data_IF_859088066748
#
_entry.id   IF_859088066748
#
_cell.length_a   1.000
_cell.length_b   1.000
_cell.length_c   1.000
_cell.angle_alpha   90.00
_cell.angle_beta   90.00
_cell.angle_gamma   90.00
#
_symmetry.space_group_name_H-M   'P 1'
#
loop_
_entity.id
_entity.type
_entity.pdbx_description
1 polymer ?
#
# COMPACT_ATOMS: atom_id res chain seq x y z
N UNK A 1 4.49 8.42 18.86
CA UNK A 1 5.26 7.36 19.10
C UNK A 1 5.46 6.47 20.09
N UNK A 2 4.05 6.10 20.66
CA UNK A 2 4.26 4.53 21.59
C UNK A 2 4.29 3.15 20.79
N UNK A 3 2.87 3.79 20.16
CA UNK A 3 2.90 2.25 19.44
C UNK A 3 3.45 1.62 18.21
N UNK A 4 4.30 2.42 17.53
CA UNK A 4 5.22 1.45 16.59
C UNK A 4 6.62 1.55 17.35
N UNK A 5 6.94 1.76 18.47
CA UNK A 5 7.88 1.00 19.58
C UNK A 5 7.23 -0.36 20.18
N UNK A 6 6.15 -0.09 20.43
CA UNK A 6 5.65 -1.23 21.14
C UNK A 6 5.75 -2.74 20.39
N UNK A 7 4.95 -2.34 18.52
CA UNK A 7 5.86 -3.42 18.44
C UNK A 7 7.09 -3.95 18.00
N UNK A 8 7.94 -2.79 17.82
CA UNK A 8 9.35 -3.14 17.62
C UNK A 8 9.99 -3.82 18.86
N UNK A 9 9.26 -3.54 19.78
CA UNK A 9 10.14 -4.05 21.26
C UNK A 9 9.33 -5.28 21.81
N UNK A 10 8.06 -5.79 21.07
CA UNK A 10 7.61 -7.01 21.90
C UNK A 10 7.37 -8.20 20.50
N UNK A 11 7.26 -7.63 19.26
CA UNK A 11 6.93 -8.30 17.98
C UNK A 11 5.66 -9.11 18.17
N UNK A 12 6.23 -10.85 18.06
CA UNK A 12 5.40 -11.42 18.50
C UNK A 12 4.97 -12.04 20.07
N UNK A 13 5.29 -11.00 20.69
CA UNK A 13 4.64 -11.12 22.18
C UNK A 13 3.13 -10.09 21.84
N UNK A 14 2.84 -9.85 21.10
CA UNK A 14 1.87 -8.61 21.13
C UNK A 14 0.59 -9.78 20.23
N UNK A 15 1.01 -10.68 19.57
CA UNK A 15 -0.25 -11.51 18.74
C UNK A 15 -1.50 -11.66 19.47
N UNK A 16 -1.73 -11.75 20.22
CA UNK A 16 -2.70 -11.85 21.16
C UNK A 16 -3.66 -10.17 20.96
N UNK A 17 -2.81 -9.36 21.54
CA UNK A 17 -3.55 -8.06 21.73
C UNK A 17 -3.34 -7.00 19.71
N UNK A 18 -3.30 -7.47 18.97
CA UNK A 18 -3.30 -7.24 17.81
C UNK A 18 -5.23 -7.22 16.86
N UNK A 19 -5.73 -8.16 17.77
CA UNK A 19 -7.20 -8.14 17.15
C UNK A 19 -7.81 -6.89 17.62
N UNK A 20 -7.56 -6.35 19.16
CA UNK A 20 -7.56 -5.67 19.65
C UNK A 20 -7.12 -3.43 19.03
N UNK A 21 -5.95 -4.01 18.21
CA UNK A 21 -5.94 -2.75 17.98
C UNK A 21 -5.54 -2.59 16.24
N UNK A 22 -5.97 -3.30 15.67
CA UNK A 22 -6.09 -3.55 14.04
C UNK A 22 -7.30 -2.31 13.97
N UNK A 23 -8.73 -2.52 14.41
CA UNK A 23 -9.50 -1.57 14.20
C UNK A 23 -9.27 -0.40 14.66
N UNK A 24 -8.80 -0.10 15.67
CA UNK A 24 -8.19 1.23 16.28
C UNK A 24 -7.29 1.81 15.61
N UNK A 25 -6.23 1.40 15.00
CA UNK A 25 -4.81 1.39 13.89
C UNK A 25 -5.45 1.85 12.74
N UNK A 26 -6.65 1.33 11.93
CA UNK A 26 -6.81 1.91 10.55
C UNK A 26 -8.04 2.56 11.05
N UNK A 27 -8.90 3.21 11.73
CA UNK A 27 -9.11 4.18 12.15
C UNK A 27 -9.00 5.45 12.12
N UNK A 28 -7.64 5.46 12.74
CA UNK A 28 -6.43 6.37 12.96
C UNK A 28 -5.85 6.96 12.26
N UNK A 29 -5.54 5.98 11.14
CA UNK A 29 -4.85 6.19 9.92
C UNK A 29 -5.63 6.54 8.60
N UNK A 30 -6.94 6.55 9.01
CA UNK A 30 -8.37 6.73 7.82
C UNK A 30 -8.74 8.35 7.87
N UNK A 31 -7.87 9.25 8.97
CA UNK A 31 -8.56 10.51 9.39
C UNK A 31 -7.92 11.24 8.60
N UNK A 32 -8.33 12.56 8.31
CA UNK A 32 -7.48 13.46 7.26
C UNK A 32 -6.62 14.21 8.57
N UNK A 33 -6.61 14.52 10.13
CA UNK A 33 -5.70 14.78 10.60
C UNK A 33 -3.96 14.30 10.45
N UNK A 34 -3.45 15.00 9.53
CA UNK A 34 -1.80 14.23 9.23
C UNK A 34 -1.68 13.44 10.29
N UNK A 35 -0.75 14.10 11.98
CA UNK A 35 -0.39 13.94 12.85
C UNK A 35 -0.69 12.72 13.21
N UNK A 36 -1.97 12.66 13.35
CA UNK A 36 -2.57 11.54 13.64
C UNK A 36 -3.04 9.88 12.79
N UNK A 37 -3.36 10.35 11.31
CA UNK A 37 -3.00 9.30 10.65
C UNK A 37 -1.74 8.54 10.49
N UNK A 38 -0.68 9.78 10.44
CA UNK A 38 1.12 9.35 10.23
C UNK A 38 1.42 8.46 11.37
N UNK A 39 0.75 8.67 12.30
CA UNK A 39 1.28 7.84 13.61
C UNK A 39 0.86 6.59 13.30
N UNK A 40 -0.42 6.88 12.94
CA UNK A 40 -0.65 4.99 13.24
C UNK A 40 -0.54 4.64 11.83
N UNK A 41 -0.01 5.23 10.72
CA UNK A 41 0.33 4.53 9.46
C UNK A 41 1.78 3.71 10.17
N UNK A 42 3.09 4.83 11.23
CA UNK A 42 3.73 4.10 11.27
C UNK A 42 3.77 3.19 12.13
N UNK A 43 2.69 2.66 13.38
CA UNK A 43 2.32 1.70 13.77
C UNK A 43 2.07 0.82 13.02
N UNK A 44 1.41 1.16 12.00
CA UNK A 44 0.20 -0.31 11.38
C UNK A 44 2.06 -0.93 10.19
N UNK A 45 3.21 -0.09 10.13
CA UNK A 45 4.09 -0.56 9.25
C UNK A 45 5.51 -1.26 10.60
N UNK A 46 5.54 -0.46 11.31
CA UNK A 46 6.02 -1.71 12.50
C UNK A 46 5.28 -3.06 12.95
N UNK A 47 3.84 -3.08 12.41
CA UNK A 47 3.37 -4.03 13.19
C UNK A 47 3.49 -5.55 12.31
N UNK A 48 3.41 -4.68 10.86
CA UNK A 48 3.59 -5.55 9.30
C UNK A 48 5.14 -5.92 9.34
N UNK A 49 6.26 -5.15 9.68
CA UNK A 49 7.76 -5.55 10.56
C UNK A 49 8.22 -6.31 10.95
N UNK A 50 7.14 -6.91 12.21
CA UNK A 50 7.87 -7.03 13.39
C UNK A 50 6.68 -8.40 13.89
N UNK A 51 5.76 -8.36 13.40
CA UNK A 51 5.15 -9.50 13.43
C UNK A 51 4.76 -10.64 12.13
N UNK A 52 4.98 -11.42 12.30
CA UNK A 52 4.86 -12.83 11.47
C UNK A 52 3.63 -13.02 10.45
N UNK A 53 3.99 -12.69 9.10
CA UNK A 53 2.89 -12.55 8.13
C UNK A 53 1.77 -13.80 8.14
N UNK A 54 1.83 -14.96 8.29
CA UNK A 54 0.96 -16.34 8.55
C UNK A 54 0.49 -15.50 9.49
N UNK A 55 0.34 -15.03 11.10
CA UNK A 55 -0.99 -14.57 11.74
C UNK A 55 -1.52 -13.43 11.64
N UNK A 56 -0.78 -12.17 10.73
CA UNK A 56 -1.11 -11.35 10.64
C UNK A 56 -2.26 -11.47 8.98
N UNK A 57 -1.74 -12.12 8.44
CA UNK A 57 -2.56 -12.19 6.96
C UNK A 57 -3.85 -12.29 7.08
N UNK A 58 -3.80 -13.67 8.21
CA UNK A 58 -6.05 -14.02 8.60
C UNK A 58 -6.38 -12.84 8.88
N UNK A 59 -5.84 -11.81 10.10
CA UNK A 59 -6.40 -11.03 11.14
C UNK A 59 -6.69 -9.73 10.36
N UNK A 60 -5.65 -9.57 8.93
CA UNK A 60 -6.02 -8.83 8.62
C UNK A 60 -7.32 -8.44 6.94
N UNK A 61 -7.38 -9.70 7.00
CA UNK A 61 -8.74 -10.17 6.05
C UNK A 61 -9.89 -9.88 5.87
N UNK A 62 -10.77 -9.73 6.85
CA UNK A 62 -12.11 -8.32 7.26
C UNK A 62 -12.14 -7.48 6.79
N UNK A 63 -10.72 -6.53 7.41
CA UNK A 63 -10.30 -5.19 6.92
C UNK A 63 -10.34 -4.78 4.95
N UNK A 64 -9.82 -5.75 4.44
CA UNK A 64 -9.77 -5.80 3.01
C UNK A 64 -11.00 -5.72 3.17
N UNK A 65 -12.16 -6.39 2.97
CA UNK A 65 -13.30 -5.98 2.74
C UNK A 65 -14.49 -5.28 3.55
N UNK A 66 -14.03 -4.15 4.20
CA UNK A 66 -14.46 -3.25 4.69
C UNK A 66 -15.46 -2.41 4.33
N UNK A 67 -16.26 -1.65 4.73
CA UNK A 67 -17.27 -0.85 3.79
C UNK A 67 -16.88 0.28 3.67
N UNK A 68 -15.79 0.99 4.80
CA UNK A 68 -15.08 2.15 4.59
C UNK A 68 -13.90 1.83 3.47
N UNK A 69 -13.82 2.64 2.50
CA UNK A 69 -12.56 2.65 1.56
C UNK A 69 -11.52 2.98 2.08
N UNK A 70 -10.83 4.32 3.14
CA UNK A 70 -9.71 4.31 3.62
C UNK A 70 -9.37 3.68 4.37
N UNK A 71 -10.23 2.66 4.90
CA UNK A 71 -9.92 1.41 5.73
C UNK A 71 -9.63 0.34 5.21
N UNK A 72 -10.21 -0.27 3.94
CA UNK A 72 -9.60 -0.69 2.93
C UNK A 72 -8.74 -0.67 2.27
N UNK A 73 -7.96 0.60 1.76
CA UNK A 73 -6.81 0.39 1.24
C UNK A 73 -5.76 0.86 2.24
N UNK A 74 -5.66 0.87 3.89
CA UNK A 74 -4.71 0.96 4.27
C UNK A 74 -4.73 -0.70 4.81
N UNK A 75 -5.40 -1.38 5.13
CA UNK A 75 -5.56 -2.62 5.09
C UNK A 75 -4.64 -3.35 3.60
N UNK A 76 -5.10 -3.04 2.68
CA UNK A 76 -4.75 -3.33 1.23
C UNK A 76 -2.81 -3.06 1.10
N UNK A 77 -2.17 -2.43 1.45
CA UNK A 77 -1.31 -1.78 2.16
C UNK A 77 -0.29 -2.61 2.82
N UNK A 78 -0.91 -2.29 4.25
CA UNK A 78 -0.23 -3.65 5.10
C UNK A 78 -0.19 -4.91 4.55
N UNK A 79 -1.41 -5.59 3.80
CA UNK A 79 -1.26 -6.68 3.33
C UNK A 79 0.00 -6.75 2.60
N UNK A 80 -0.33 -6.11 1.29
CA UNK A 80 0.83 -6.23 0.43
C UNK A 80 1.88 -5.93 1.05
N UNK A 81 2.75 -5.25 1.83
CA UNK A 81 3.71 -5.25 2.34
C UNK A 81 3.91 -6.36 3.61
N UNK A 82 3.07 -7.36 4.13
CA UNK A 82 3.48 -8.58 4.75
C UNK A 82 3.48 -9.70 3.71
N UNK A 83 3.27 -9.76 2.80
CA UNK A 83 3.05 -11.03 1.86
C UNK A 83 4.56 -11.28 1.92
N UNK A 84 5.57 -10.57 1.13
CA UNK A 84 6.82 -10.90 0.32
C UNK A 84 7.77 -11.35 1.84
N UNK A 85 7.05 -10.95 3.12
CA UNK A 85 7.86 -11.69 4.12
C UNK A 85 7.94 -13.20 4.63
N UNK A 86 6.63 -13.63 4.03
CA UNK A 86 6.19 -14.94 4.01
C UNK A 86 7.34 -16.11 3.51
N UNK A 87 8.09 -15.61 2.37
CA UNK A 87 8.78 -16.30 1.56
C UNK A 87 8.27 -17.39 0.90
N UNK A 88 9.20 -18.23 0.03
CA UNK A 88 9.04 -19.41 -0.26
C UNK A 88 7.80 -20.53 0.15
N UNK A 89 8.47 -20.71 1.10
CA UNK A 89 7.31 -21.70 1.54
C UNK A 89 6.11 -21.25 2.56
N UNK A 90 6.39 -20.03 3.13
CA UNK A 90 5.28 -19.16 4.03
C UNK A 90 3.78 -18.93 2.71
N UNK A 91 4.18 -18.79 1.87
CA UNK A 91 2.92 -18.71 0.15
C UNK A 91 2.49 -19.38 -0.33
N UNK A 92 3.12 -20.55 -0.56
CA UNK A 92 2.40 -21.85 -0.44
C UNK A 92 1.49 -22.17 0.49
N UNK A 93 2.56 -22.28 1.85
CA UNK A 93 1.48 -22.93 2.80
C UNK A 93 0.25 -21.84 2.81
N UNK A 94 0.49 -20.51 2.88
CA UNK A 94 -0.97 -19.62 2.98
C UNK A 94 -2.03 -19.99 1.79
N UNK A 95 -1.22 -19.92 0.52
CA UNK A 95 -2.09 -20.20 -0.72
C UNK A 95 -1.70 -19.32 -1.51
N UNK A 96 -1.37 -19.16 -2.80
CA UNK A 96 -1.10 -18.10 -3.93
C UNK A 96 -2.26 -18.18 -4.27
N UNK A 97 -3.35 -18.76 -4.47
CA UNK A 97 -4.95 -18.48 -4.89
C UNK A 97 -5.60 -18.03 -3.87
N UNK A 98 -5.32 -17.82 -2.53
CA UNK A 98 -5.93 -16.85 -1.38
C UNK A 98 -5.46 -15.32 -2.06
N UNK A 99 -4.01 -15.45 -1.89
CA UNK A 99 -2.88 -14.11 -2.00
C UNK A 99 -3.84 -13.66 -3.82
N UNK A 100 -3.44 -14.06 -4.73
CA UNK A 100 -4.05 -14.03 -5.94
C UNK A 100 -5.38 -13.27 -5.96
N UNK A 101 -6.48 -13.96 -5.47
CA UNK A 101 -7.87 -13.66 -5.55
C UNK A 101 -8.01 -12.12 -4.68
N UNK A 102 -6.87 -11.57 -3.51
CA UNK A 102 -6.81 -10.39 -2.85
C UNK A 102 -6.51 -9.54 -3.81
N UNK A 103 -5.67 -9.89 -4.09
CA UNK A 103 -4.53 -8.92 -5.00
C UNK A 103 -6.00 -8.53 -6.57
N UNK A 104 -6.49 -9.24 -7.08
CA UNK A 104 -6.88 -8.77 -8.04
C UNK A 104 -8.92 -8.48 -7.52
N UNK A 105 -9.37 -8.33 -6.85
CA UNK A 105 -10.07 -8.24 -5.66
C UNK A 105 -10.01 -6.48 -5.67
N UNK A 106 -8.68 -5.64 -4.66
CA UNK A 106 -8.14 -4.71 -4.91
C UNK A 106 -7.68 -3.68 -5.91
N UNK A 107 -7.34 -4.52 -6.73
CA UNK A 107 -7.08 -3.70 -8.12
C UNK A 107 -8.22 -2.80 -8.35
N UNK A 108 -9.34 -3.53 -8.15
CA UNK A 108 -10.88 -2.28 -8.52
C UNK A 108 -11.44 -1.77 -8.05
N UNK A 109 -10.76 -1.72 -6.10
CA UNK A 109 -10.98 -0.64 -5.48
C UNK A 109 -11.33 0.56 -5.77
N UNK A 110 -11.85 1.24 -5.21
CA UNK A 110 -12.09 3.13 -5.45
C UNK A 110 -10.93 3.54 -4.99
N UNK A 111 -10.07 3.58 -3.89
CA UNK A 111 -8.97 4.35 -3.35
C UNK A 111 -7.65 4.02 -4.25
N UNK A 112 -6.59 4.87 -5.08
CA UNK A 112 -5.61 4.62 -5.77
C UNK A 112 -4.63 3.53 -4.92
N UNK A 113 -4.71 4.36 -3.52
CA UNK A 113 -3.76 3.40 -2.28
C UNK A 113 -3.56 2.07 -2.47
N UNK A 114 -5.38 1.20 -2.72
CA UNK A 114 -5.61 -0.19 -2.37
C UNK A 114 -5.04 -0.53 -3.92
N UNK A 115 -5.46 -0.03 -4.80
CA UNK A 115 -5.09 -0.27 -6.49
C UNK A 115 -3.16 -0.26 -6.57
N UNK A 116 -2.44 0.43 -5.75
CA UNK A 116 -1.25 0.76 -5.96
C UNK A 116 -1.05 -0.59 -5.44
N UNK A 117 -1.22 -1.12 -4.10
CA UNK A 117 -0.90 -2.08 -3.05
C UNK A 117 -0.99 -3.46 -4.30
N UNK A 118 -2.19 -3.83 -4.65
CA UNK A 118 -2.36 -4.84 -5.29
C UNK A 118 -1.68 -4.94 -6.84
N UNK A 119 -1.49 -4.09 -7.24
CA UNK A 119 -0.05 -4.02 -8.32
C UNK A 119 0.63 -4.51 -7.51
N UNK A 120 1.52 -3.86 -7.06
CA UNK A 120 2.89 -4.24 -6.17
C UNK A 120 2.94 -6.05 -5.45
N UNK A 121 1.56 -6.14 -5.21
CA UNK A 121 1.14 -7.78 -4.51
C UNK A 121 1.13 -8.92 -5.99
N UNK A 122 0.62 -8.27 -7.66
CA UNK A 122 0.31 -8.75 -8.49
C UNK A 122 1.46 -9.03 -8.70
N UNK A 123 2.72 -8.03 -8.93
CA UNK A 123 4.11 -8.38 -9.63
C UNK A 123 4.84 -9.67 -8.86
N UNK A 124 4.79 -9.07 -7.26
CA UNK A 124 5.75 -10.03 -6.69
C UNK A 124 5.05 -11.31 -6.71
N UNK A 125 4.03 -11.54 -6.55
CA UNK A 125 2.98 -12.63 -7.22
C UNK A 125 3.84 -13.68 -8.06
N UNK A 126 3.74 -13.01 -9.29
CA UNK A 126 4.58 -13.10 -10.46
C UNK A 126 5.79 -13.46 -10.55
N UNK A 127 6.73 -12.72 -10.22
CA UNK A 127 8.04 -12.98 -9.75
C UNK A 127 8.42 -14.24 -8.76
N UNK A 128 7.54 -14.29 -7.70
CA UNK A 128 7.57 -16.28 -6.85
C UNK A 128 7.10 -16.75 -7.99
N UNK A 129 5.85 -16.86 -8.85
CA UNK A 129 5.38 -18.21 -9.30
C UNK A 129 6.67 -18.63 -10.70
N UNK A 130 7.59 -17.30 -11.24
CA UNK A 130 8.64 -17.89 -12.13
C UNK A 130 9.66 -18.41 -11.41
N UNK A 131 10.01 -18.22 -10.32
CA UNK A 131 11.40 -18.39 -8.96
C UNK A 131 10.75 -19.90 -8.24
N UNK A 132 9.69 -20.33 -8.33
CA UNK A 132 8.75 -21.73 -7.84
C UNK A 132 9.01 -22.87 -8.82
N UNK A 133 8.91 -22.13 -10.17
CA UNK A 133 9.30 -23.32 -11.74
C UNK A 133 10.11 -23.56 -11.98
N UNK A 134 11.19 -22.43 -11.82
CA UNK A 134 12.90 -22.46 -12.11
C UNK A 134 13.54 -23.49 -10.76
N UNK A 135 12.81 -23.56 -9.76
CA UNK A 135 13.69 -24.43 -8.40
C UNK A 135 13.07 -25.62 -8.36
N UNK A 136 11.89 -26.21 -9.37
CA UNK A 136 11.11 -27.20 -9.62
C UNK A 136 12.26 -28.46 -10.65
N UNK A 137 13.11 -27.92 -11.33
CA UNK A 137 13.61 -28.29 -12.71
C UNK A 137 14.93 -28.63 -12.65
N UNK A 138 15.48 -28.65 -11.38
CA UNK A 138 17.00 -28.91 -11.28
C UNK A 138 17.51 -30.00 -9.83
N UNK A 139 16.92 -31.39 -10.42
CA UNK A 139 17.62 -32.87 -9.43
C UNK A 139 17.11 -33.61 -10.39
N UNK A 140 17.09 -34.16 -11.99
CA UNK A 140 17.35 -35.57 -12.23
C UNK A 140 18.02 -35.65 -13.90
N UNK A 141 19.32 -36.10 -13.97
CA UNK A 141 20.07 -36.81 -14.97
C UNK A 141 19.59 -38.26 -15.10
N UNK A 142 18.19 -38.62 -16.01
CA UNK A 142 18.13 -39.65 -16.57
C UNK A 142 16.63 -39.89 -17.36
N UNK A 143 17.10 -39.52 -19.05
CA UNK A 143 16.14 -39.95 -19.89
C UNK A 143 14.89 -39.19 -20.40
N UNK A 144 14.57 -38.74 -21.83
CA UNK A 144 13.72 -37.88 -22.39
C UNK A 144 12.88 -38.39 -22.45
N UNK A 145 11.66 -37.81 -21.35
CA UNK A 145 9.94 -38.12 -21.22
C UNK A 145 9.82 -36.24 -21.44
N UNK A 146 8.99 -36.31 -22.26
CA UNK A 146 8.34 -34.98 -22.16
C UNK A 146 7.35 -34.48 -21.23
N UNK A 147 7.36 -33.57 -20.38
CA UNK A 147 6.74 -33.17 -19.43
C UNK A 147 5.86 -31.90 -19.91
N UNK A 148 5.21 -31.11 -20.25
CA UNK A 148 4.79 -29.90 -21.04
C UNK A 148 3.32 -29.67 -19.89
N UNK A 149 3.55 -29.70 -18.57
CA UNK A 149 2.53 -28.30 -18.34
C UNK A 149 3.63 -27.94 -16.91
N UNK A 150 4.21 -27.26 -17.43
CA UNK A 150 4.92 -25.70 -17.19
C UNK A 150 3.43 -24.61 -17.17
N UNK A 151 2.55 -24.92 -15.95
CA UNK A 151 1.53 -24.16 -16.20
C UNK A 151 1.67 -22.37 -16.23
N UNK A 152 1.56 -22.05 -17.17
CA UNK A 152 1.73 -20.43 -17.66
C UNK A 152 1.23 -19.40 -16.39
N UNK A 153 2.05 -18.69 -16.24
CA UNK A 153 1.09 -17.38 -15.29
C UNK A 153 -0.49 -17.21 -15.32
N UNK A 154 -0.64 -17.21 -16.61
CA UNK A 154 -2.11 -16.83 -17.62
C UNK A 154 -2.96 -18.30 -17.19
N UNK A 155 -2.11 -19.41 -17.38
CA UNK A 155 -3.40 -20.47 -17.12
C UNK A 155 -3.48 -20.53 -15.42
N UNK A 156 -2.73 -20.34 -14.80
CA UNK A 156 -2.57 -20.11 -13.01
C UNK A 156 -4.02 -19.09 -12.88
N UNK A 157 -3.85 -17.96 -13.40
CA UNK A 157 -4.76 -16.87 -13.51
C UNK A 157 -6.02 -17.34 -13.70
N UNK A 158 -6.16 -17.41 -14.65
CA UNK A 158 -7.42 -18.56 -15.35
C UNK A 158 -7.98 -19.44 -14.84
N UNK A 159 -7.65 -20.37 -13.69
CA UNK A 159 -8.01 -21.32 -13.16
C UNK A 159 -8.35 -21.01 -11.59
N UNK A 160 -7.76 -19.67 -11.50
CA UNK A 160 -7.87 -19.13 -9.85
C UNK A 160 -9.07 -17.72 -9.91
N UNK A 161 -9.07 -17.38 -10.90
CA UNK A 161 -10.10 -15.89 -10.84
C UNK A 161 -10.95 -16.13 -11.91
N UNK A 162 -11.80 -15.07 -11.53
CA UNK A 162 -12.98 -15.15 -13.06
C UNK A 162 -12.20 -14.78 -14.17
N UNK A 163 -12.33 -14.68 -15.60
CA UNK A 163 -11.95 -14.13 -16.68
C UNK A 163 -11.52 -12.70 -16.57
N UNK A 164 -12.81 -11.56 -16.03
CA UNK A 164 -12.02 -10.48 -15.78
C UNK A 164 -11.08 -10.04 -14.90
N UNK A 165 -11.28 -10.45 -14.15
CA UNK A 165 -10.47 -11.08 -12.59
C UNK A 165 -8.98 -10.79 -13.13
N UNK A 166 -8.35 -12.22 -14.10
CA UNK A 166 -7.54 -12.51 -14.53
C UNK A 166 -6.80 -12.01 -15.65
N UNK A 167 -7.63 -11.05 -15.77
CA UNK A 167 -7.08 -10.18 -17.28
C UNK A 167 -6.88 -8.86 -16.09
N UNK A 168 -7.39 -8.53 -15.48
CA UNK A 168 -6.70 -7.09 -15.31
C UNK A 168 -5.00 -7.52 -14.11
N UNK A 169 -5.56 -8.53 -13.60
CA UNK A 169 -3.80 -8.90 -13.04
C UNK A 169 -2.64 -8.95 -14.34
N UNK A 170 -3.35 -9.90 -15.39
CA UNK A 170 -2.26 -9.77 -16.78
C UNK A 170 -2.00 -8.84 -16.85
N UNK A 171 -2.85 -7.53 -16.79
CA UNK A 171 -2.30 -6.21 -17.77
C UNK A 171 -1.52 -5.72 -16.68
N UNK A 172 -1.14 -5.91 -15.67
CA UNK A 172 -0.31 -5.67 -14.62
C UNK A 172 0.80 -6.33 -14.61
N UNK A 173 1.46 -7.57 -14.68
CA UNK A 173 2.00 -8.10 -14.99
C UNK A 173 2.67 -8.33 -16.20
N UNK A 174 1.93 -8.43 -17.47
CA UNK A 174 2.45 -8.55 -18.94
C UNK A 174 3.50 -7.56 -18.83
N UNK A 175 3.20 -5.93 -18.05
CA UNK A 175 3.86 -4.95 -19.14
C UNK A 175 5.45 -4.60 -18.24
N UNK A 176 5.75 -5.08 -17.24
CA UNK A 176 6.96 -5.28 -16.29
C UNK A 176 8.50 -5.92 -16.95
N UNK A 177 9.26 -5.83 -17.35
CA UNK A 177 10.55 -6.73 -17.46
C UNK A 177 10.85 -6.86 -16.22
N UNK A 178 10.91 -8.05 -15.41
CA UNK A 178 11.83 -8.04 -14.15
C UNK A 178 13.40 -7.97 -13.77
N UNK A 179 13.26 -6.22 -13.38
CA UNK A 179 14.80 -6.35 -13.07
C UNK A 179 14.94 -6.51 -11.75
N UNK A 180 16.03 -6.91 -11.09
CA UNK A 180 16.26 -7.43 -9.47
C UNK A 180 16.81 -6.10 -9.07
N UNK A 181 16.01 -5.39 -8.39
CA UNK A 181 16.23 -4.12 -7.61
C UNK A 181 16.77 -4.66 -6.58
N UNK A 182 18.48 -4.80 -6.55
CA UNK A 182 19.56 -4.92 -5.70
C UNK A 182 19.61 -3.48 -4.41
N UNK A 183 19.74 -3.23 -3.52
CA UNK A 183 19.49 -2.17 -2.77
C UNK A 183 20.34 -1.42 -2.50
N UNK A 184 20.18 -0.31 -2.44
CA UNK A 184 21.60 0.76 -1.40
C UNK A 184 22.19 1.38 -2.44
N UNK A 185 22.39 2.90 -2.85
CA UNK A 185 22.54 3.91 -1.47
C UNK A 185 22.58 5.13 -1.51
N UNK A 186 22.02 5.88 -1.18
CA UNK A 186 21.81 7.30 -0.79
C UNK A 186 23.28 7.78 -0.47
N UNK A 187 23.97 8.57 -1.54
CA UNK A 187 24.75 9.64 -1.11
C UNK A 187 25.16 10.03 -2.72
N UNK A 188 25.39 11.60 -2.77
CA UNK A 188 25.24 13.43 -2.30
C UNK A 188 24.71 13.95 -2.78
N UNK A 189 24.33 15.27 -1.97
CA UNK A 189 24.29 16.46 -1.98
C UNK A 189 25.56 16.95 -2.34
N UNK A 190 26.46 17.85 -3.69
CA UNK A 190 26.98 18.71 -3.73
C UNK A 190 26.73 19.62 -5.01
N UNK A 191 26.82 20.71 -4.54
CA UNK A 191 26.81 22.33 -5.18
C UNK A 191 27.11 22.69 -6.38
N UNK A 192 26.88 23.35 -7.41
CA UNK A 192 27.59 24.21 -7.68
C UNK A 192 28.06 23.95 -9.49
N UNK A 193 26.93 25.27 -9.63
CA UNK A 193 27.17 25.98 -11.03
C UNK A 193 25.89 27.08 -11.40
N UNK A 194 26.41 28.04 -11.36
CA UNK A 194 26.34 29.49 -12.04
C UNK A 194 25.85 29.32 -13.08
N UNK A 195 25.10 30.08 -14.22
CA UNK A 195 26.12 31.01 -14.48
C UNK A 195 24.73 32.23 -14.78
N UNK A 196 25.58 33.78 -14.60
CA UNK A 196 24.46 34.99 -14.77
C UNK A 196 24.53 35.47 -16.10
N UNK A 197 23.30 36.03 -17.08
CA UNK A 197 23.20 36.89 -17.87
C UNK A 197 21.87 37.54 -17.57
N UNK A 198 22.28 39.16 -16.88
CA UNK A 198 22.01 40.27 -17.60
C UNK A 198 20.41 40.03 -18.38
N UNK A 199 19.48 41.39 -17.83
CA UNK A 199 19.13 42.58 -18.76
C UNK A 199 18.39 43.19 -17.49
N UNK A 200 18.76 44.34 -17.33
CA UNK A 200 18.23 45.73 -17.32
C UNK A 200 16.44 45.88 -17.18
N UNK A 201 15.91 46.50 -16.77
CA UNK A 201 14.72 47.18 -16.93
C UNK A 201 13.56 47.63 -15.31
N UNK A 202 14.13 49.00 -14.93
CA UNK A 202 13.70 49.05 -13.57
C UNK A 202 12.10 49.39 -14.15
N UNK A 203 11.50 50.20 -13.38
CA UNK A 203 10.76 50.76 -12.61
C UNK A 203 9.91 50.83 -11.34
N UNK A 204 9.92 51.80 -10.01
CA UNK A 204 9.27 51.45 -9.00
C UNK A 204 8.30 52.00 -8.85
N UNK A 205 7.29 51.65 -8.74
CA UNK A 205 5.72 52.39 -8.21
C UNK A 205 5.23 52.34 -6.69
N UNK A 206 5.61 53.19 -5.73
CA UNK A 206 4.63 52.79 -4.48
C UNK A 206 3.33 53.62 -4.58
N UNK A 207 2.53 53.03 -3.57
CA UNK A 207 1.77 53.49 -2.89
C UNK A 207 0.08 53.38 -3.16
N UNK A 208 -0.55 53.18 -1.97
CA UNK A 208 -1.91 53.01 -1.74
C UNK A 208 -3.19 53.88 -2.00
N UNK A 209 -4.30 53.95 -0.95
CA UNK A 209 -5.31 52.94 -1.61
C UNK A 209 -6.44 54.66 -1.74
N UNK A 210 -7.49 53.83 -2.45
CA UNK A 210 -9.00 54.68 -2.16
C UNK A 210 -10.15 53.45 -1.92
N UNK A 211 -10.63 53.51 -0.88
CA UNK A 211 -11.91 54.27 -0.04
C UNK A 211 -13.57 54.03 -0.48
N UNK A 212 -13.99 54.25 0.52
CA UNK A 212 -15.30 54.18 0.70
C UNK A 212 -16.26 52.95 0.88
N UNK A 213 -17.44 52.58 1.62
CA UNK A 213 -17.87 52.94 2.34
C UNK A 213 -18.60 52.52 3.28
N UNK A 214 -18.78 52.02 4.63
CA UNK A 214 -19.93 51.32 5.05
C UNK A 214 -21.27 52.42 5.49
N UNK A 215 -22.76 52.09 5.53
CA UNK A 215 -22.99 51.97 7.28
C UNK A 215 -23.91 50.45 7.10
N UNK A 216 -23.82 50.59 8.45
CA UNK A 216 -24.20 49.51 9.19
C UNK A 216 -25.54 49.67 9.17
N UNK A 217 -26.33 48.49 9.22
CA UNK A 217 -27.95 48.18 10.04
C UNK A 217 -28.43 47.30 10.74
N UNK A 218 -28.18 47.43 11.89
CA UNK A 218 -28.81 46.52 12.74
C UNK A 218 -30.43 46.60 12.80
N UNK A 219 -30.36 45.18 13.07
CA UNK A 219 -32.19 44.65 13.49
C UNK A 219 -32.06 43.74 14.53
N UNK A 220 -31.67 43.73 15.61
CA UNK A 220 -32.29 43.05 16.78
C UNK A 220 -33.66 41.96 16.51
N UNK A 221 -33.65 40.97 16.75
CA UNK A 221 -34.76 40.03 16.71
C UNK A 221 -34.75 38.89 17.77
N UNK A 222 -35.41 39.79 19.09
CA UNK A 222 -35.77 38.82 20.49
C UNK A 222 -36.49 37.45 19.97
N UNK A 223 -35.65 36.36 20.48
CA UNK A 223 -36.86 35.51 20.96
C UNK A 223 -36.98 34.90 22.24
N UNK A 224 -38.36 34.56 22.74
CA UNK A 224 -38.74 34.40 24.22
C UNK A 224 -37.93 33.22 24.63
N UNK A 225 -37.25 33.06 25.90
CA UNK A 225 -37.21 31.60 26.74
C UNK A 225 -38.75 31.86 27.33
N UNK A 226 -38.89 29.93 26.98
CA UNK A 226 -39.93 29.86 28.26
C UNK A 226 -39.48 28.40 28.77
N UNK A 227 -39.28 28.88 30.08
CA UNK A 227 -39.36 27.26 30.33
C UNK A 227 -38.96 27.85 32.11
#
# INVERSE_FOLDING_TARGET
MTCADIFKAYGEQMVDLIDLLLMPLFLKSSQDKRFVCEAAEAALMSMTSWISPSVLLPKMQPYLKNKNPRIRAKASVCFSKSVPRLGLEGIKEYGMDKLIQVAATQLSDQLPESREAARNLSLELQAFYEKSQASGLGEDDSAPAISPEAETWEAFCLSKLSALSAQAILRVTVGVPVTPKEGGISAALKEGAVPAALKEGGISVVVAPKEGGVPVATKEGAAAVGC
#
